data_IF_335737289234
#
_entry.id   IF_335737289234
#
_cell.length_a   1.000
_cell.length_b   1.000
_cell.length_c   1.000
_cell.angle_alpha   90.00
_cell.angle_beta   90.00
_cell.angle_gamma   90.00
#
_symmetry.space_group_name_H-M   'P 1'
#
loop_
_entity.id
_entity.type
_entity.pdbx_description
1 polymer ?
#
# COMPACT_ATOMS: atom_id res chain seq x y z
N UNK A 1 31.62 8.24 12.87
CA UNK A 1 30.33 9.06 12.85
C UNK A 1 30.07 9.01 11.55
N UNK A 2 28.98 7.96 10.93
CA UNK A 2 28.37 8.15 9.84
C UNK A 2 27.21 9.24 10.22
N UNK A 3 27.15 10.33 8.98
CA UNK A 3 26.70 11.35 8.94
C UNK A 3 24.66 10.30 8.27
N UNK A 4 23.83 10.34 9.73
CA UNK A 4 22.45 10.12 9.62
C UNK A 4 21.73 10.98 8.77
N UNK A 5 21.27 10.52 7.83
CA UNK A 5 20.52 11.19 6.52
C UNK A 5 19.55 11.76 7.61
N UNK A 6 18.98 13.00 7.05
CA UNK A 6 17.73 13.37 7.71
C UNK A 6 16.37 12.73 6.64
N UNK A 7 15.46 12.88 7.56
CA UNK A 7 13.84 12.33 7.01
C UNK A 7 14.03 13.32 6.22
N UNK A 8 13.13 13.04 4.64
CA UNK A 8 12.62 13.90 3.82
C UNK A 8 13.77 14.12 3.13
N UNK A 9 15.45 14.32 3.28
CA UNK A 9 16.48 14.11 2.40
C UNK A 9 16.06 13.62 0.95
N UNK A 10 16.23 14.32 0.09
CA UNK A 10 16.14 13.86 -1.12
C UNK A 10 17.28 13.82 -2.19
N UNK A 11 17.60 12.82 -3.34
CA UNK A 11 18.73 12.14 -3.85
C UNK A 11 18.41 11.88 -5.09
N UNK A 12 18.81 11.77 -5.78
CA UNK A 12 18.83 10.75 -7.18
C UNK A 12 19.81 9.69 -7.09
N UNK A 13 19.08 8.92 -7.16
CA UNK A 13 19.59 6.92 -7.33
C UNK A 13 19.43 6.49 -8.49
N UNK A 14 20.16 6.35 -9.16
CA UNK A 14 20.34 5.56 -10.61
C UNK A 14 19.43 6.12 -11.79
N UNK A 15 19.33 7.37 -11.91
CA UNK A 15 17.96 7.94 -12.08
C UNK A 15 17.10 8.30 -11.61
N UNK A 16 16.62 8.01 -10.40
CA UNK A 16 15.27 7.96 -9.81
C UNK A 16 15.42 8.94 -8.81
N UNK A 17 14.39 9.50 -8.80
CA UNK A 17 14.35 10.65 -7.67
C UNK A 17 14.01 10.17 -6.45
N UNK A 18 14.47 10.12 -5.41
CA UNK A 18 14.07 9.28 -3.84
C UNK A 18 14.27 9.70 -2.88
N UNK A 19 13.51 9.81 -1.57
CA UNK A 19 13.24 10.73 -0.60
C UNK A 19 13.70 9.72 0.62
N UNK A 20 14.09 10.11 1.68
CA UNK A 20 14.85 9.28 2.45
C UNK A 20 13.71 8.90 3.73
N UNK A 21 13.40 8.17 3.92
CA UNK A 21 12.71 7.87 5.17
C UNK A 21 13.02 6.63 5.85
N UNK A 22 12.96 6.50 7.52
CA UNK A 22 13.46 5.67 8.41
C UNK A 22 14.17 4.34 7.95
N UNK A 23 15.54 4.89 7.23
CA UNK A 23 16.12 4.10 7.00
C UNK A 23 16.16 3.85 5.47
N UNK A 24 15.16 4.29 4.44
CA UNK A 24 15.47 3.54 3.75
C UNK A 24 15.35 4.76 2.37
N UNK A 25 14.99 4.60 1.06
CA UNK A 25 15.35 5.36 -0.09
C UNK A 25 14.03 5.04 -0.71
N UNK A 26 13.32 5.64 -0.87
CA UNK A 26 11.93 5.83 -1.12
C UNK A 26 11.69 6.71 -2.69
N UNK A 27 11.45 5.78 -3.79
CA UNK A 27 11.42 6.41 -4.85
C UNK A 27 10.05 7.86 -4.52
N UNK A 28 10.52 8.56 -5.21
CA UNK A 28 9.38 10.41 -5.21
C UNK A 28 9.28 10.25 -6.74
N UNK A 29 7.89 10.29 -6.79
CA UNK A 29 6.37 10.73 -7.94
C UNK A 29 6.30 11.52 -7.38
N UNK A 30 6.69 12.97 -8.38
CA UNK A 30 6.29 14.32 -8.66
C UNK A 30 4.94 13.76 -9.67
N UNK A 31 3.65 13.90 -8.65
CA UNK A 31 2.46 14.39 -9.13
C UNK A 31 2.49 15.65 -10.24
N UNK A 32 1.90 15.68 -11.76
CA UNK A 32 2.25 16.43 -12.58
C UNK A 32 1.43 17.27 -12.63
N UNK A 33 0.20 16.97 -12.31
CA UNK A 33 -0.91 18.08 -11.63
C UNK A 33 -1.45 17.34 -10.28
N UNK A 34 -2.02 18.29 -9.30
CA UNK A 34 -2.93 18.29 -8.38
C UNK A 34 -4.07 17.79 -8.56
N UNK A 35 -4.12 17.05 -9.35
CA UNK A 35 -5.53 16.29 -10.41
C UNK A 35 -6.39 14.67 -9.83
N UNK A 36 -7.74 14.96 -9.02
CA UNK A 36 -8.12 13.14 -8.90
C UNK A 36 -7.61 12.52 -9.92
N UNK A 37 -7.73 12.19 -11.25
CA UNK A 37 -7.30 11.48 -12.36
C UNK A 37 -5.68 10.99 -12.19
N UNK A 38 -4.98 11.81 -11.56
CA UNK A 38 -3.46 11.50 -11.29
C UNK A 38 -3.33 10.76 -10.11
N UNK A 39 -3.97 11.46 -8.77
CA UNK A 39 -4.40 10.60 -7.84
C UNK A 39 -4.60 9.15 -7.85
N UNK A 40 -5.78 8.78 -8.72
CA UNK A 40 -6.17 7.44 -9.19
C UNK A 40 -4.98 6.90 -9.95
N UNK A 41 -4.60 7.12 -10.85
CA UNK A 41 -3.71 6.50 -11.47
C UNK A 41 -2.09 6.29 -10.73
N UNK A 42 -1.77 7.04 -9.79
CA UNK A 42 -0.70 6.71 -9.13
C UNK A 42 -0.59 5.69 -7.72
N UNK A 43 -2.36 5.35 -7.54
CA UNK A 43 -2.32 4.20 -6.64
C UNK A 43 -2.65 2.90 -7.27
N UNK A 44 -3.07 3.32 -8.85
CA UNK A 44 -3.36 1.70 -9.58
C UNK A 44 -1.33 1.61 -10.19
N UNK A 45 -0.99 2.31 -10.05
CA UNK A 45 0.74 2.67 -10.60
C UNK A 45 1.58 1.33 -9.30
N UNK A 46 1.13 2.13 -8.21
CA UNK A 46 1.68 1.63 -6.75
C UNK A 46 1.41 0.40 -6.66
N UNK A 47 0.11 -0.38 -6.39
CA UNK A 47 -0.75 -1.15 -6.26
C UNK A 47 -0.20 -2.27 -7.11
N UNK A 48 0.35 -1.84 -8.96
CA UNK A 48 0.79 -2.79 -9.72
C UNK A 48 2.04 -2.93 -9.66
N UNK A 49 3.00 -1.92 -9.04
CA UNK A 49 4.30 -1.88 -8.25
C UNK A 49 4.63 -3.36 -7.45
N UNK A 50 3.57 -3.29 -6.13
CA UNK A 50 3.79 -3.93 -5.10
C UNK A 50 3.64 -5.42 -5.84
N UNK A 51 2.69 -5.68 -6.54
CA UNK A 51 2.60 -7.13 -6.98
C UNK A 51 3.37 -7.61 -8.15
N UNK A 52 4.36 -6.70 -8.80
CA UNK A 52 4.78 -6.70 -10.18
C UNK A 52 5.88 -8.48 -9.80
N UNK A 53 6.37 -8.58 -8.93
CA UNK A 53 7.22 -9.57 -8.94
C UNK A 53 6.95 -10.54 -8.07
N UNK A 54 5.36 -10.81 -7.36
CA UNK A 54 4.82 -11.61 -6.84
C UNK A 54 4.19 -12.87 -7.80
N UNK A 55 3.96 -13.79 -7.03
CA UNK A 55 3.24 -14.80 -7.63
C UNK A 55 2.03 -14.53 -7.99
N UNK A 56 1.26 -15.25 -8.63
CA UNK A 56 -0.62 -14.60 -8.67
C UNK A 56 -1.16 -15.36 -7.43
N UNK A 57 -0.78 -16.61 -7.17
CA UNK A 57 -1.68 -16.27 -5.60
C UNK A 57 -1.50 -15.93 -4.41
N UNK A 58 -0.20 -14.47 -4.81
CA UNK A 58 0.04 -13.49 -3.24
C UNK A 58 -0.99 -12.27 -4.26
N UNK A 59 -0.85 -11.83 -5.21
CA UNK A 59 -1.95 -10.61 -5.65
C UNK A 59 -3.44 -11.34 -5.03
N UNK A 60 -4.29 -11.23 -3.92
CA UNK A 60 -5.52 -12.07 -3.90
C UNK A 60 -6.67 -10.90 -3.85
N UNK A 61 -7.54 -11.31 -3.87
CA UNK A 61 -8.68 -10.41 -4.09
C UNK A 61 -9.01 -9.76 -2.49
N UNK A 62 -9.52 -8.77 -2.38
CA UNK A 62 -9.73 -8.09 -1.18
C UNK A 62 -11.29 -8.37 -0.61
N UNK A 63 -11.98 -8.84 -1.47
CA UNK A 63 -13.68 -9.43 -1.71
C UNK A 63 -13.47 -11.05 -0.53
N UNK A 64 -12.21 -11.61 -0.04
CA UNK A 64 -11.83 -12.59 0.24
C UNK A 64 -11.40 -12.49 1.56
N UNK A 65 -11.24 -11.51 2.45
CA UNK A 65 -9.99 -10.99 3.57
C UNK A 65 -10.62 -12.07 4.40
N UNK A 66 -11.61 -11.92 4.24
CA UNK A 66 -12.07 -12.79 6.08
C UNK A 66 -11.93 -14.63 5.21
N UNK A 67 -11.99 -15.05 4.61
CA UNK A 67 -11.55 -16.52 4.01
C UNK A 67 -10.20 -16.44 4.54
N UNK A 68 -9.25 -15.97 3.75
CA UNK A 68 -7.59 -15.90 3.79
C UNK A 68 -7.09 -15.80 5.52
N UNK A 69 -8.03 -14.93 5.84
CA UNK A 69 -8.02 -14.55 7.32
C UNK A 69 -7.75 -16.12 8.30
N UNK A 70 -9.04 -16.65 8.14
CA UNK A 70 -9.23 -18.04 8.29
C UNK A 70 -8.28 -18.82 8.27
N UNK A 71 -8.24 -19.08 7.16
CA UNK A 71 -7.25 -20.35 6.35
C UNK A 71 -5.68 -19.95 7.05
N UNK A 72 -5.57 -18.80 7.10
CA UNK A 72 -4.03 -18.51 7.79
C UNK A 72 -3.98 -18.71 9.06
N UNK A 73 -5.22 -18.21 9.53
CA UNK A 73 -4.93 -18.35 11.25
C UNK A 73 -5.25 -20.31 11.54
N UNK A 74 -6.05 -20.77 10.91
CA UNK A 74 -5.93 -22.27 11.00
C UNK A 74 -4.54 -23.25 10.43
N UNK A 75 -4.17 -22.37 10.02
CA UNK A 75 -2.27 -22.94 9.52
C UNK A 75 -1.72 -23.43 10.56
N UNK A 76 -1.44 -24.52 10.92
CA UNK A 76 -0.39 -24.69 11.48
C UNK A 76 1.28 -25.42 11.16
N UNK A 77 1.14 -25.79 9.78
CA UNK A 77 2.45 -26.12 8.92
C UNK A 77 3.36 -24.71 9.00
N UNK A 78 4.31 -24.70 9.02
CA UNK A 78 5.09 -23.14 8.82
C UNK A 78 5.50 -22.55 7.47
N UNK A 79 5.96 -23.69 7.07
CA UNK A 79 5.90 -23.65 5.48
C UNK A 79 4.72 -23.00 4.54
N UNK A 80 3.65 -23.63 5.12
CA UNK A 80 2.73 -22.99 4.07
C UNK A 80 1.65 -21.53 4.77
N UNK A 81 1.95 -21.81 6.18
CA UNK A 81 1.60 -20.46 6.93
C UNK A 81 2.22 -19.26 6.53
N UNK A 82 3.45 -19.32 6.20
CA UNK A 82 4.02 -18.23 5.35
C UNK A 82 3.60 -17.68 3.85
N UNK A 83 3.26 -19.05 3.32
CA UNK A 83 2.39 -18.32 1.92
C UNK A 83 1.25 -17.94 2.01
N UNK A 84 0.26 -18.39 2.59
CA UNK A 84 -0.91 -18.15 3.06
C UNK A 84 -0.87 -16.61 3.92
N UNK A 85 -0.22 -16.37 4.59
CA UNK A 85 0.39 -14.79 5.26
C UNK A 85 0.75 -14.28 4.06
N UNK A 86 1.35 -14.18 2.82
CA UNK A 86 1.80 -13.56 1.70
C UNK A 86 0.07 -13.38 0.92
N UNK A 87 -0.61 -13.85 1.25
CA UNK A 87 -1.68 -14.17 0.31
C UNK A 87 -2.63 -13.01 1.34
N UNK A 88 -2.74 -13.35 2.26
CA UNK A 88 -3.24 -12.23 3.57
C UNK A 88 -3.01 -10.88 3.59
N UNK A 89 -1.63 -10.62 3.27
CA UNK A 89 -1.07 -9.44 3.15
C UNK A 89 -1.47 -8.90 1.91
N UNK A 90 -1.44 -9.62 0.31
CA UNK A 90 -1.81 -9.07 -0.91
C UNK A 90 -3.37 -8.90 -0.64
N UNK A 91 -4.04 -9.30 0.15
CA UNK A 91 -5.80 -8.94 0.30
C UNK A 91 -5.98 -7.79 1.10
N UNK A 92 -5.34 -7.74 2.22
CA UNK A 92 -4.92 -6.38 2.99
C UNK A 92 -4.79 -5.08 2.09
N UNK A 93 -2.90 -5.18 1.29
CA UNK A 93 -2.97 -4.20 0.52
C UNK A 93 -4.07 -4.04 -0.37
N UNK A 94 -4.40 -4.94 -1.23
CA UNK A 94 -6.05 -4.88 -2.07
C UNK A 94 -7.21 -4.03 -1.31
N UNK A 95 -7.74 -4.23 0.14
CA UNK A 95 -8.46 -3.42 0.33
C UNK A 95 -8.06 -2.18 0.79
N UNK A 96 -6.95 -1.83 1.27
CA UNK A 96 -6.59 -0.15 1.45
C UNK A 96 -6.13 0.34 0.19
N UNK A 97 -6.12 -0.48 -1.19
CA UNK A 97 -5.94 0.18 -1.97
C UNK A 97 -7.67 0.70 -2.77
N UNK A 98 -8.36 -0.43 -2.36
CA UNK A 98 -9.94 0.04 -3.09
C UNK A 98 -10.54 1.04 -2.30
N UNK A 99 -9.93 1.39 -0.89
CA UNK A 99 -10.90 1.99 -0.11
C UNK A 99 -9.99 3.30 -0.24
N UNK A 100 -8.71 3.53 -0.40
CA UNK A 100 -8.02 4.88 -0.78
C UNK A 100 -8.29 5.36 -1.91
N UNK A 101 -8.59 4.47 -3.09
CA UNK A 101 -10.02 5.14 -4.50
C UNK A 101 -11.24 5.45 -4.29
N UNK A 102 -12.03 4.95 -3.45
CA UNK A 102 -13.06 4.96 -3.15
C UNK A 102 -12.84 6.71 -2.18
N UNK A 103 -12.02 7.01 -1.03
CA UNK A 103 -11.73 7.93 -0.98
C UNK A 103 -11.83 9.24 -1.63
N UNK A 104 -10.78 9.17 -3.21
CA UNK A 104 -10.50 10.05 -4.10
C UNK A 104 -11.62 10.09 -4.89
N UNK A 105 -12.47 9.18 -5.31
CA UNK A 105 -13.74 9.48 -6.01
C UNK A 105 -14.36 10.41 -5.03
N UNK A 106 -14.81 9.97 -4.03
CA UNK A 106 -15.84 10.56 -2.84
C UNK A 106 -15.49 12.13 -2.76
N UNK A 107 -13.76 12.84 -3.12
CA UNK A 107 -13.41 13.98 -2.70
C UNK A 107 -13.56 14.75 -4.11
N UNK A 108 -13.53 13.61 -5.72
CA UNK A 108 -13.57 14.31 -6.60
C UNK A 108 -15.28 14.88 -6.82
N UNK A 109 -16.18 14.13 -6.17
CA UNK A 109 -17.75 14.67 -6.03
C UNK A 109 -17.59 15.59 -5.17
N UNK A 110 -16.74 16.08 -4.60
CA UNK A 110 -17.05 16.97 -3.62
C UNK A 110 -17.10 17.12 -2.16
N UNK A 111 -17.20 15.86 -2.04
CA UNK A 111 -17.42 15.66 -0.16
C UNK A 111 -15.90 15.54 0.08
N UNK A 112 -15.88 16.35 1.59
CA UNK A 112 -14.76 16.67 2.20
C UNK A 112 -14.48 15.49 2.93
N UNK A 113 -13.26 14.68 2.87
CA UNK A 113 -12.64 13.84 4.33
C UNK A 113 -11.83 14.66 4.81
N UNK A 114 -12.24 14.47 6.30
CA UNK A 114 -11.19 14.87 7.06
C UNK A 114 -9.80 13.71 7.30
N UNK A 115 -8.67 14.12 8.07
CA UNK A 115 -7.97 13.63 7.81
C UNK A 115 -8.31 12.50 9.37
N UNK A 116 -9.16 12.68 9.79
CA UNK A 116 -9.36 11.77 10.91
C UNK A 116 -10.46 10.66 10.53
N UNK A 117 -10.93 10.98 9.53
CA UNK A 117 -12.15 9.99 8.92
C UNK A 117 -12.25 8.70 8.94
N UNK A 118 -13.05 7.80 9.24
CA UNK A 118 -12.78 6.26 9.30
C UNK A 118 -12.12 5.69 8.09
N UNK A 119 -12.80 5.63 7.24
CA UNK A 119 -11.88 5.54 5.89
C UNK A 119 -10.69 5.52 5.72
N UNK A 120 -10.20 6.29 5.96
CA UNK A 120 -8.63 6.90 6.14
C UNK A 120 -8.20 5.92 7.00
N UNK A 121 -8.86 6.37 7.98
CA UNK A 121 -7.91 5.26 9.32
C UNK A 121 -8.32 3.51 9.07
N UNK A 122 -8.81 3.04 8.45
CA UNK A 122 -9.04 2.11 7.83
C UNK A 122 -8.24 1.63 6.84
N UNK A 123 -8.34 2.20 5.85
CA UNK A 123 -7.03 2.39 4.66
C UNK A 123 -5.71 2.00 5.45
N UNK A 124 -5.56 2.68 6.77
CA UNK A 124 -4.17 2.74 7.31
C UNK A 124 -3.97 1.36 8.03
N UNK A 125 -5.18 1.06 8.57
CA UNK A 125 -4.71 -0.45 9.28
C UNK A 125 -4.67 -1.48 8.07
N UNK A 126 -5.43 -1.23 7.08
CA UNK A 126 -5.11 -2.32 6.39
C UNK A 126 -3.07 -2.49 5.31
N UNK A 127 -2.95 -1.35 5.35
CA UNK A 127 -1.81 -1.12 5.34
C UNK A 127 -0.66 -1.78 6.42
N UNK A 128 -0.83 -1.26 7.25
CA UNK A 128 -0.30 -1.53 8.79
C UNK A 128 -0.09 -3.06 8.62
N UNK A 129 -1.00 -3.65 8.80
CA UNK A 129 -1.50 -5.18 9.14
C UNK A 129 -0.84 -6.10 8.03
N UNK A 130 -0.96 -5.23 6.81
CA UNK A 130 -0.15 -5.94 5.77
C UNK A 130 0.87 -6.00 5.96
N UNK A 131 1.94 -5.71 6.88
CA UNK A 131 3.62 -5.07 6.91
C UNK A 131 3.95 -6.02 7.93
N UNK A 132 2.79 -6.17 9.00
CA UNK A 132 3.04 -7.43 10.50
C UNK A 132 3.16 -8.61 10.38
#
# INVERSE_FOLDING_TARGET
MTDEVKNGTTREIAGKSCVYYDGYWIRSYHLHKDSYADKKQMIDQLTRRVFHHVEQGINTPSNRLDDIQKVYEAESNPARKRVKGAMLAGSLLNRGRQILTAIVELEEAGVKIETSNELLRECGRCFIEALS
#
